data_IF_081551412463
#
_entry.id   IF_081551412463
#
_cell.length_a   1.000
_cell.length_b   1.000
_cell.length_c   1.000
_cell.angle_alpha   90.00
_cell.angle_beta   90.00
_cell.angle_gamma   90.00
#
_symmetry.space_group_name_H-M   'P 1'
#
loop_
_entity.id
_entity.type
_entity.pdbx_description
1 polymer ?
#
# COMPACT_ATOMS: atom_id res chain seq x y z
N UNK A 1 -18.74 5.27 33.29
CA UNK A 1 -17.66 4.52 34.20
C UNK A 1 -17.00 5.74 34.72
N UNK A 2 -16.20 6.48 33.75
CA UNK A 2 -15.91 7.39 34.70
C UNK A 2 -16.09 8.64 35.52
N UNK A 3 -17.37 8.75 35.20
CA UNK A 3 -17.92 9.84 35.91
C UNK A 3 -18.49 9.22 37.22
N UNK A 4 -18.15 7.59 37.28
CA UNK A 4 -18.85 7.16 38.65
C UNK A 4 -17.78 7.36 39.91
N UNK A 5 -16.83 7.83 39.44
CA UNK A 5 -15.67 7.69 40.72
C UNK A 5 -14.98 9.12 41.17
N UNK A 6 -14.48 9.55 41.14
CA UNK A 6 -13.68 11.23 41.63
C UNK A 6 -12.38 10.55 41.07
N UNK A 7 -12.34 9.51 41.61
CA UNK A 7 -10.74 8.76 41.29
C UNK A 7 -10.41 8.61 39.51
N UNK A 8 -11.19 8.17 38.87
CA UNK A 8 -11.44 7.85 37.58
C UNK A 8 -12.00 9.01 36.27
N UNK A 9 -12.69 9.89 37.07
CA UNK A 9 -12.78 11.04 36.74
C UNK A 9 -11.69 12.19 36.43
N UNK A 10 -10.73 12.19 37.26
CA UNK A 10 -9.46 12.87 37.60
C UNK A 10 -8.74 12.39 36.44
N UNK A 11 -8.40 11.02 36.42
CA UNK A 11 -7.26 10.15 35.43
C UNK A 11 -7.61 10.32 33.87
N UNK A 12 -8.89 9.96 33.94
CA UNK A 12 -9.16 9.47 32.15
C UNK A 12 -10.75 10.93 31.78
N UNK A 13 -11.37 11.11 32.54
CA UNK A 13 -12.37 12.63 31.89
C UNK A 13 -12.23 13.33 31.34
N UNK A 14 -10.67 13.54 31.21
CA UNK A 14 -10.27 14.46 29.88
C UNK A 14 -10.07 14.13 28.52
N UNK A 15 -10.08 12.71 28.39
CA UNK A 15 -9.29 11.98 27.61
C UNK A 15 -10.25 12.60 25.97
N UNK A 16 -11.76 12.33 26.07
CA UNK A 16 -12.46 12.11 25.19
C UNK A 16 -12.47 13.87 24.38
N UNK A 17 -11.93 14.88 25.58
CA UNK A 17 -12.98 15.82 25.21
C UNK A 17 -11.54 16.71 24.10
N UNK A 18 -10.37 16.00 24.78
CA UNK A 18 -8.98 16.27 24.22
C UNK A 18 -8.83 15.66 22.76
N UNK A 19 -9.38 14.61 22.29
CA UNK A 19 -9.21 13.67 21.56
C UNK A 19 -10.20 14.92 20.22
N UNK A 20 -11.00 15.80 21.10
CA UNK A 20 -12.29 16.35 19.71
C UNK A 20 -11.38 17.53 19.23
N UNK A 21 -10.37 17.81 20.41
CA UNK A 21 -10.01 19.22 19.81
C UNK A 21 -8.92 18.72 19.41
N UNK A 22 -8.07 18.03 19.24
CA UNK A 22 -7.22 17.35 18.09
C UNK A 22 -7.37 17.24 17.12
N UNK A 23 -8.20 16.38 16.97
CA UNK A 23 -8.88 15.65 15.95
C UNK A 23 -9.08 16.67 15.17
N UNK A 24 -9.84 18.00 15.62
CA UNK A 24 -10.63 19.57 14.70
C UNK A 24 -9.45 19.73 13.99
N UNK A 25 -8.23 19.94 14.61
CA UNK A 25 -7.13 20.88 13.79
C UNK A 25 -6.32 19.67 13.16
N UNK A 26 -6.42 18.51 13.38
CA UNK A 26 -5.01 17.36 12.85
C UNK A 26 -5.77 16.98 11.70
N UNK A 27 -7.01 17.03 11.69
CA UNK A 27 -7.36 16.61 10.25
C UNK A 27 -7.32 17.22 9.01
N UNK A 28 -6.97 18.56 9.23
CA UNK A 28 -6.94 19.66 8.27
C UNK A 28 -5.65 19.15 7.55
N UNK A 29 -4.45 19.39 8.82
CA UNK A 29 -2.97 18.90 8.12
C UNK A 29 -3.03 17.74 7.39
N UNK A 30 -3.79 16.47 8.38
CA UNK A 30 -3.23 14.83 7.89
C UNK A 30 -3.71 15.02 6.40
N UNK A 31 -4.95 15.54 6.18
CA UNK A 31 -5.55 15.96 4.84
C UNK A 31 -4.07 16.53 3.91
N UNK A 32 -3.74 17.38 4.06
CA UNK A 32 -2.79 17.88 3.24
C UNK A 32 -1.04 17.36 3.34
N UNK A 33 -1.38 16.23 4.81
CA UNK A 33 -0.39 15.58 4.61
C UNK A 33 -0.61 14.72 3.44
N UNK A 34 -1.80 13.79 3.14
CA UNK A 34 -2.08 13.04 2.06
C UNK A 34 -2.26 13.56 0.83
N UNK A 35 -2.32 14.61 0.43
CA UNK A 35 -2.02 15.62 -0.92
C UNK A 35 -0.72 15.56 -1.28
N UNK A 36 0.02 16.42 0.20
CA UNK A 36 1.68 15.92 -0.31
C UNK A 36 1.90 15.11 -0.91
N UNK A 37 1.65 13.91 0.03
CA UNK A 37 2.28 11.93 -0.18
C UNK A 37 1.76 11.71 -1.59
N UNK A 38 0.14 11.28 -2.16
CA UNK A 38 -0.30 11.40 -3.00
C UNK A 38 -0.47 12.22 -4.04
N UNK A 39 -0.58 13.51 -4.16
CA UNK A 39 -0.47 14.39 -5.17
C UNK A 39 0.56 14.74 -5.76
N UNK A 40 1.63 14.78 -4.80
CA UNK A 40 2.74 15.16 -4.98
C UNK A 40 4.14 14.15 -4.95
N UNK A 41 4.11 13.44 -3.86
CA UNK A 41 5.60 12.57 -3.64
C UNK A 41 5.78 11.35 -4.39
N UNK A 42 4.44 10.69 -4.55
CA UNK A 42 4.07 9.86 -5.06
C UNK A 42 4.28 9.33 -6.81
N UNK A 43 4.38 10.56 -7.39
CA UNK A 43 4.61 11.14 -8.39
C UNK A 43 6.33 10.74 -9.13
N UNK A 44 6.27 9.69 -9.96
CA UNK A 44 7.69 9.73 -10.54
C UNK A 44 8.90 10.18 -11.07
N UNK A 45 8.34 11.11 -11.62
CA UNK A 45 9.02 12.65 -11.97
C UNK A 45 9.96 13.18 -10.33
N UNK A 46 8.98 13.09 -9.31
CA UNK A 46 9.39 14.05 -7.87
C UNK A 46 10.31 12.95 -7.25
N UNK A 47 9.93 11.68 -7.49
CA UNK A 47 10.66 10.27 -7.11
C UNK A 47 11.93 10.32 -7.87
N UNK A 48 11.92 10.51 -8.41
CA UNK A 48 13.42 10.65 -9.79
C UNK A 48 14.35 11.65 -9.22
N UNK A 49 13.55 12.96 -8.96
CA UNK A 49 14.35 14.33 -8.43
C UNK A 49 14.97 13.90 -6.88
N UNK A 50 14.07 13.50 -6.02
CA UNK A 50 14.59 13.25 -4.99
C UNK A 50 15.74 12.15 -4.79
N UNK A 51 15.59 10.71 -5.73
CA UNK A 51 17.15 10.33 -6.19
C UNK A 51 18.03 11.25 -6.76
N UNK A 52 18.38 12.20 -7.34
CA UNK A 52 18.93 13.02 -7.95
C UNK A 52 19.41 14.07 -6.70
N UNK A 53 18.55 14.01 -5.83
CA UNK A 53 18.82 15.22 -4.70
C UNK A 53 19.75 14.45 -3.98
N UNK A 54 20.06 13.13 -3.87
CA UNK A 54 21.28 12.50 -3.32
C UNK A 54 22.78 12.97 -4.11
N UNK A 55 22.43 12.82 -5.08
CA UNK A 55 23.72 13.26 -6.23
C UNK A 55 24.04 14.32 -6.09
N UNK A 56 22.74 15.55 -6.36
CA UNK A 56 23.63 16.90 -5.60
C UNK A 56 24.36 16.92 -4.60
N UNK A 57 23.77 15.90 -3.58
CA UNK A 57 24.38 16.35 -2.53
C UNK A 57 25.81 15.29 -2.10
N UNK A 58 26.16 15.08 -3.28
CA UNK A 58 27.31 14.24 -3.72
C UNK A 58 28.60 15.13 -3.26
N UNK A 59 29.56 14.89 -2.19
CA UNK A 59 30.89 15.63 -2.45
C UNK A 59 31.87 14.98 -3.91
N UNK A 60 31.73 15.44 -5.14
CA UNK A 60 32.13 14.67 -6.13
C UNK A 60 33.73 15.02 -6.41
N UNK A 61 34.55 15.82 -5.15
CA UNK A 61 36.16 15.98 -4.67
C UNK A 61 36.59 14.66 -4.29
N UNK A 62 36.01 13.64 -3.58
CA UNK A 62 36.30 12.73 -2.73
C UNK A 62 35.65 11.44 -3.63
N UNK A 63 36.40 10.27 -3.65
CA UNK A 63 36.30 9.19 -3.85
C UNK A 63 34.86 8.74 -4.02
N UNK A 64 34.62 9.13 -2.82
CA UNK A 64 33.19 8.59 -1.75
C UNK A 64 32.18 8.88 -2.63
N UNK A 65 32.13 10.14 -3.18
CA UNK A 65 30.67 10.92 -3.87
C UNK A 65 31.26 10.70 -5.07
N UNK A 66 32.16 10.06 -5.87
CA UNK A 66 32.31 10.08 -7.60
C UNK A 66 32.02 8.59 -7.57
N UNK A 67 32.21 7.40 -6.68
CA UNK A 67 31.77 6.24 -6.35
C UNK A 67 30.34 6.32 -6.48
N UNK A 68 29.35 7.13 -5.63
CA UNK A 68 28.07 6.88 -5.06
C UNK A 68 27.39 7.80 -6.39
N UNK A 69 28.07 8.52 -6.91
CA UNK A 69 27.08 8.89 -8.69
C UNK A 69 27.09 8.10 -9.67
N UNK A 70 28.71 6.81 -9.82
CA UNK A 70 28.67 5.63 -10.28
C UNK A 70 27.51 4.59 -9.95
N UNK A 71 27.74 4.40 -8.63
CA UNK A 71 26.54 3.40 -8.29
C UNK A 71 24.94 3.94 -9.05
N UNK A 72 24.86 5.34 -8.68
CA UNK A 72 23.69 5.93 -8.71
C UNK A 72 23.26 5.06 -10.26
N UNK A 73 24.24 5.39 -10.95
CA UNK A 73 24.07 4.94 -12.56
C UNK A 73 22.83 3.91 -12.96
N UNK A 74 23.00 2.59 -12.28
CA UNK A 74 22.55 1.60 -12.64
C UNK A 74 20.63 1.83 -12.16
N UNK A 75 20.38 2.27 -10.67
CA UNK A 75 19.29 2.98 -9.62
C UNK A 75 18.42 3.63 -11.30
N UNK A 76 18.92 4.65 -12.07
CA UNK A 76 18.39 5.34 -13.00
C UNK A 76 18.10 4.57 -13.50
N UNK A 77 18.94 3.60 -14.18
CA UNK A 77 18.73 3.00 -15.59
C UNK A 77 17.48 1.93 -15.37
N UNK A 78 17.52 1.38 -14.31
CA UNK A 78 16.63 -0.08 -13.78
C UNK A 78 15.28 0.66 -13.60
N UNK A 79 14.65 2.63 -13.20
CA UNK A 79 14.28 3.48 -12.82
C UNK A 79 13.68 3.78 -14.68
N UNK A 80 14.14 4.23 -15.06
CA UNK A 80 13.36 4.50 -16.62
C UNK A 80 13.11 2.74 -17.00
N UNK A 81 13.52 1.81 -16.95
CA UNK A 81 12.77 0.77 -17.77
C UNK A 81 11.63 0.40 -17.29
N UNK A 82 10.90 0.76 -16.26
CA UNK A 82 9.53 0.95 -15.78
C UNK A 82 8.58 2.50 -16.21
N UNK A 83 9.44 3.28 -15.80
CA UNK A 83 9.38 4.69 -16.10
C UNK A 83 8.37 5.21 -17.77
N UNK A 84 6.78 5.11 -17.85
CA UNK A 84 6.59 5.98 -19.23
C UNK A 84 6.29 7.44 -19.25
N UNK A 85 6.70 8.44 -19.18
CA UNK A 85 7.34 9.85 -19.52
C UNK A 85 5.42 9.95 -20.39
N UNK A 86 4.87 9.51 -21.14
CA UNK A 86 3.70 10.32 -21.48
C UNK A 86 2.45 9.87 -20.23
N UNK A 87 2.83 8.70 -19.98
CA UNK A 87 1.42 8.45 -18.47
C UNK A 87 1.76 9.34 -17.02
N UNK A 88 3.12 9.67 -16.83
CA UNK A 88 3.56 10.25 -16.10
C UNK A 88 3.14 11.47 -15.94
N UNK A 89 3.44 12.09 -17.18
CA UNK A 89 3.02 13.51 -17.06
C UNK A 89 1.65 13.40 -17.09
N UNK A 90 0.69 12.55 -18.30
CA UNK A 90 -0.86 12.70 -17.89
C UNK A 90 -1.45 12.91 -16.02
N UNK A 91 -0.48 11.72 -15.71
CA UNK A 91 -1.46 11.49 -14.36
C UNK A 91 -1.00 12.66 -13.36
N UNK A 92 0.32 13.02 -13.38
CA UNK A 92 0.98 14.70 -12.79
C UNK A 92 -0.09 15.78 -13.24
N UNK A 93 -0.46 15.77 -14.44
CA UNK A 93 -1.57 17.02 -14.82
C UNK A 93 -2.62 17.42 -13.94
N UNK A 94 -3.05 15.60 -13.63
CA UNK A 94 -4.22 15.14 -13.68
C UNK A 94 -4.44 15.49 -11.82
N UNK A 95 -3.42 14.60 -11.10
CA UNK A 95 -3.09 15.24 -9.72
C UNK A 95 -3.24 16.43 -9.13
N UNK A 96 -2.08 16.95 -9.97
CA UNK A 96 -1.86 18.17 -9.01
C UNK A 96 -2.89 19.20 -9.50
N UNK A 97 -3.44 19.31 -10.77
CA UNK A 97 -5.28 20.20 -10.25
C UNK A 97 -6.00 19.58 -9.48
N UNK A 98 -5.79 18.11 -9.32
CA UNK A 98 -6.60 18.22 -8.07
C UNK A 98 -6.64 18.70 -6.94
N UNK A 99 -4.99 18.53 -6.59
CA UNK A 99 -4.30 19.31 -5.23
C UNK A 99 -4.38 20.85 -4.94
N UNK A 100 -4.48 21.42 -6.22
CA UNK A 100 -4.72 23.26 -6.67
C UNK A 100 -5.92 23.13 -6.25
N UNK A 101 -6.99 22.18 -6.67
CA UNK A 101 -8.10 23.07 -6.53
C UNK A 101 -9.12 22.48 -5.20
N UNK A 102 -8.60 21.80 -4.78
CA UNK A 102 -9.12 21.27 -3.59
C UNK A 102 -8.69 21.09 -2.06
N UNK A 103 -7.70 21.95 -2.26
CA UNK A 103 -6.71 22.22 -0.73
C UNK A 103 -6.87 23.94 -0.71
N UNK A 104 -6.77 24.43 0.76
CA UNK A 104 -6.20 25.79 0.74
C UNK A 104 -5.14 26.26 0.51
N UNK A 105 -5.06 27.59 0.04
CA UNK A 105 -3.87 27.51 -0.43
C UNK A 105 -3.02 27.93 0.66
N UNK A 106 -2.67 27.93 1.43
CA UNK A 106 -1.69 27.50 2.27
C UNK A 106 -1.12 25.95 2.65
N UNK A 107 -1.86 25.07 2.30
CA UNK A 107 -1.24 23.73 1.55
C UNK A 107 -0.45 23.53 0.61
N UNK A 108 -0.90 24.78 -0.17
CA UNK A 108 -0.48 24.34 -2.03
C UNK A 108 0.60 25.00 -2.15
N UNK A 109 1.66 24.25 -2.09
CA UNK A 109 2.78 24.61 -2.98
C UNK A 109 2.92 25.97 -3.91
N UNK A 110 4.18 27.04 -3.11
CA UNK A 110 3.98 28.35 -4.20
C UNK A 110 3.66 28.47 -5.37
N UNK A 111 4.91 27.62 -5.93
CA UNK A 111 5.39 27.20 -7.30
C UNK A 111 3.45 27.18 -8.32
N UNK A 112 2.91 25.88 -7.47
CA UNK A 112 1.77 25.69 -8.11
C UNK A 112 0.40 26.50 -7.87
N UNK A 113 0.58 27.47 -6.97
CA UNK A 113 -0.18 29.08 -6.65
C UNK A 113 0.19 29.72 -7.95
N UNK A 114 1.10 29.94 -8.02
CA UNK A 114 1.84 30.33 -9.32
C UNK A 114 1.80 30.15 -10.58
N UNK A 115 1.50 28.91 -11.00
CA UNK A 115 1.32 28.17 -11.92
C UNK A 115 -0.46 28.58 -12.03
N UNK A 116 -1.30 28.26 -11.34
CA UNK A 116 -2.66 28.24 -11.14
C UNK A 116 -3.14 29.71 -11.99
N UNK A 117 -2.32 30.91 -11.32
CA UNK A 117 -2.49 32.32 -11.75
C UNK A 117 -2.01 32.57 -13.03
N UNK A 118 -0.33 32.03 -13.24
CA UNK A 118 -0.31 32.31 -14.65
C UNK A 118 -0.97 31.83 -15.91
N UNK A 119 -1.52 30.52 -15.51
CA UNK A 119 -2.24 29.60 -16.60
C UNK A 119 -3.99 29.90 -16.23
N UNK A 120 -4.51 31.29 -15.34
CA UNK A 120 -5.93 31.04 -15.48
C UNK A 120 -6.68 29.79 -14.62
N UNK A 121 -5.83 29.35 -13.94
CA UNK A 121 -6.51 28.16 -13.06
C UNK A 121 -6.26 26.53 -13.89
N UNK A 122 -5.82 26.75 -14.88
CA UNK A 122 -5.83 25.01 -16.06
C UNK A 122 -3.65 24.72 -15.58
N UNK A 123 -3.89 23.99 -15.20
CA UNK A 123 -2.39 23.70 -14.46
C UNK A 123 -1.36 22.58 -15.46
N UNK A 124 -2.23 22.48 -16.60
CA UNK A 124 -1.93 21.30 -17.80
C UNK A 124 -0.75 22.16 -18.64
N UNK A 125 -0.98 23.58 -18.71
CA UNK A 125 0.54 24.26 -19.88
C UNK A 125 1.42 24.29 -18.70
N UNK A 126 1.76 24.15 -17.40
CA UNK A 126 2.57 24.00 -16.64
C UNK A 126 3.22 23.35 -16.41
N UNK A 127 2.44 21.62 -16.46
CA UNK A 127 3.26 20.74 -16.16
C UNK A 127 3.40 20.43 -17.87
N UNK A 128 3.34 20.52 -18.95
CA UNK A 128 3.90 20.83 -20.31
C UNK A 128 5.12 21.37 -20.33
N UNK A 129 5.39 22.57 -19.56
CA UNK A 129 6.62 23.06 -19.83
C UNK A 129 7.22 22.21 -18.56
N UNK A 130 7.03 21.90 -17.73
CA UNK A 130 8.21 21.16 -16.51
C UNK A 130 8.58 20.40 -17.44
N UNK A 131 7.55 18.95 -17.54
CA UNK A 131 7.92 18.14 -18.63
C UNK A 131 8.80 18.58 -19.68
N UNK A 132 8.80 19.53 -20.25
CA UNK A 132 9.54 20.00 -21.84
C UNK A 132 10.55 20.22 -21.65
N UNK A 133 11.04 21.05 -20.15
CA UNK A 133 12.28 22.02 -19.72
C UNK A 133 13.51 20.89 -18.94
N UNK A 134 12.98 19.42 -18.41
CA UNK A 134 13.48 19.06 -17.33
C UNK A 134 14.62 18.01 -18.19
N UNK A 135 15.66 17.94 -18.23
CA UNK A 135 16.66 17.38 -18.11
C UNK A 135 16.50 15.58 -17.16
N UNK A 136 16.39 15.81 -15.74
CA UNK A 136 15.83 14.50 -14.85
C UNK A 136 14.79 13.86 -15.39
N UNK A 137 14.14 13.99 -16.29
CA UNK A 137 12.88 13.12 -16.74
C UNK A 137 13.06 12.28 -18.12
N UNK A 138 14.13 12.69 -18.50
CA UNK A 138 14.68 12.82 -20.17
C UNK A 138 15.66 11.58 -19.39
N UNK A 139 15.71 10.01 -19.96
CA UNK A 139 16.83 9.01 -19.81
C UNK A 139 17.92 9.54 -20.27
N UNK A 140 18.13 9.74 -21.46
CA UNK A 140 19.48 10.39 -22.48
C UNK A 140 20.15 11.32 -21.85
N UNK A 141 19.14 12.00 -21.45
CA UNK A 141 19.60 13.62 -20.87
C UNK A 141 20.59 13.44 -19.63
N UNK A 142 19.53 13.15 -18.46
CA UNK A 142 20.12 12.49 -17.06
C UNK A 142 21.18 11.84 -17.23
N UNK A 143 21.50 10.45 -18.41
CA UNK A 143 22.57 9.43 -18.24
C UNK A 143 23.82 10.04 -18.72
N UNK A 144 23.37 11.31 -19.61
CA UNK A 144 24.85 11.67 -20.18
C UNK A 144 25.49 12.86 -19.48
N UNK A 145 24.38 13.14 -17.97
CA UNK A 145 24.80 14.37 -16.89
C UNK A 145 25.98 13.52 -16.23
N UNK A 146 25.35 12.02 -15.89
CA UNK A 146 25.58 11.62 -14.72
C UNK A 146 27.41 10.11 -15.20
N UNK A 147 27.05 10.37 -16.17
CA UNK A 147 28.59 9.33 -17.19
C UNK A 147 29.47 10.31 -17.03
N UNK A 148 29.52 11.50 -17.02
CA UNK A 148 30.71 12.48 -17.80
C UNK A 148 30.38 13.71 -16.05
N UNK A 149 30.16 13.26 -14.82
CA UNK A 149 29.33 14.04 -13.72
C UNK A 149 30.52 15.13 -12.60
N UNK A 150 30.38 16.25 -13.60
CA UNK A 150 31.14 17.64 -13.39
C UNK A 150 30.20 18.38 -12.09
N UNK A 151 30.68 19.61 -11.55
CA UNK A 151 30.69 20.54 -10.96
C UNK A 151 29.28 21.44 -11.71
N UNK A 152 29.93 21.79 -13.19
CA UNK A 152 28.97 22.01 -14.07
C UNK A 152 27.57 21.47 -14.34
N UNK A 153 27.73 20.03 -14.21
CA UNK A 153 26.53 19.33 -14.46
C UNK A 153 25.68 18.91 -13.25
N UNK A 154 26.24 19.32 -12.30
CA UNK A 154 25.45 19.02 -11.15
C UNK A 154 24.37 20.66 -10.72
N UNK A 155 25.05 21.57 -11.23
CA UNK A 155 24.66 22.89 -11.66
C UNK A 155 23.47 22.94 -12.49
N UNK A 156 23.49 22.37 -13.49
CA UNK A 156 22.60 22.16 -14.60
C UNK A 156 21.06 21.28 -13.91
N UNK A 157 21.74 20.06 -13.19
CA UNK A 157 20.42 19.60 -12.75
C UNK A 157 19.90 20.33 -11.81
N UNK A 158 20.59 20.92 -10.62
CA UNK A 158 20.17 21.70 -9.23
C UNK A 158 19.75 23.08 -9.47
N UNK A 159 19.45 23.47 -11.46
CA UNK A 159 18.49 24.38 -12.11
C UNK A 159 17.41 23.51 -12.97
N UNK A 160 17.16 22.23 -12.53
CA UNK A 160 16.19 21.52 -13.33
C UNK A 160 15.19 22.25 -12.84
N UNK A 161 13.95 22.34 -13.76
CA UNK A 161 12.85 22.73 -13.25
C UNK A 161 11.90 22.03 -12.22
N UNK A 162 12.35 20.86 -12.23
CA UNK A 162 11.34 19.67 -11.50
C UNK A 162 12.35 19.69 -9.44
N UNK A 163 13.44 20.28 -9.36
CA UNK A 163 13.95 20.32 -7.94
C UNK A 163 13.63 21.78 -7.79
N UNK A 164 13.39 22.70 -8.59
CA UNK A 164 12.72 23.81 -8.31
C UNK A 164 11.18 23.53 -6.99
N UNK A 165 10.30 22.71 -7.75
CA UNK A 165 9.57 22.03 -7.78
C UNK A 165 9.44 21.00 -6.56
N UNK A 166 10.48 20.49 -6.31
CA UNK A 166 10.57 19.73 -5.49
C UNK A 166 10.75 20.29 -4.00
N UNK A 167 11.73 20.95 -3.80
CA UNK A 167 12.59 21.78 -3.16
C UNK A 167 11.43 22.73 -2.70
N UNK A 168 10.03 22.79 -3.53
CA UNK A 168 8.87 23.79 -2.72
C UNK A 168 7.83 22.92 -1.76
N UNK A 169 8.01 21.58 -2.72
CA UNK A 169 6.92 20.68 -1.81
C UNK A 169 7.68 20.71 -0.60
N UNK A 170 8.96 19.92 -0.39
CA UNK A 170 9.53 19.59 1.23
C UNK A 170 9.65 20.91 2.10
N UNK A 171 9.50 22.07 1.06
CA UNK A 171 9.69 23.31 2.29
C UNK A 171 8.37 23.25 2.77
N UNK A 172 7.11 23.20 1.85
CA UNK A 172 5.91 23.16 2.62
C UNK A 172 5.33 21.59 3.86
N UNK A 173 6.02 21.03 3.41
CA UNK A 173 5.67 19.56 3.73
C UNK A 173 6.69 19.99 5.33
N UNK A 174 7.69 20.05 5.17
CA UNK A 174 8.47 20.14 6.53
C UNK A 174 8.37 21.17 7.48
N UNK A 175 8.47 22.62 6.83
CA UNK A 175 8.35 24.04 7.93
C UNK A 175 6.64 23.92 8.40
N UNK A 176 5.73 23.13 8.13
CA UNK A 176 4.56 23.47 7.78
C UNK A 176 3.52 22.13 8.66
N UNK A 177 3.74 21.11 7.54
CA UNK A 177 2.64 20.27 7.76
C UNK A 177 3.05 18.90 8.91
N UNK A 178 4.17 19.05 8.55
CA UNK A 178 4.95 18.01 9.31
C UNK A 178 4.96 18.50 10.95
N UNK A 179 5.64 19.87 11.19
CA UNK A 179 6.02 20.26 12.83
C UNK A 179 3.90 20.10 13.53
N UNK A 180 3.18 20.18 12.93
CA UNK A 180 1.94 20.48 13.30
C UNK A 180 1.35 18.63 13.73
N UNK A 181 1.63 18.37 12.58
CA UNK A 181 1.27 16.54 13.25
C UNK A 181 1.90 15.53 13.57
N UNK A 182 3.61 16.03 13.78
CA UNK A 182 4.09 15.03 14.90
C UNK A 182 3.69 15.95 16.20
N UNK A 183 3.48 17.10 16.77
CA UNK A 183 3.30 17.53 18.39
C UNK A 183 2.10 17.11 17.95
N UNK A 184 0.70 16.66 17.14
CA UNK A 184 0.23 16.33 17.75
C UNK A 184 -0.37 14.68 18.13
N UNK A 185 0.91 14.05 17.24
CA UNK A 185 0.65 12.71 17.33
C UNK A 185 1.30 12.14 18.78
N UNK A 186 2.57 13.11 19.35
CA UNK A 186 2.88 13.07 20.48
C UNK A 186 1.56 13.14 21.82
N UNK A 187 0.89 13.90 21.44
CA UNK A 187 0.05 14.22 22.24
C UNK A 187 -0.83 12.91 22.24
N UNK A 188 -1.79 12.82 21.17
CA UNK A 188 -2.48 11.51 20.91
C UNK A 188 -1.77 10.06 21.37
N UNK A 189 -0.47 9.72 21.24
CA UNK A 189 0.30 8.51 21.81
C UNK A 189 0.09 8.90 23.21
N UNK A 190 0.14 9.69 23.93
CA UNK A 190 0.02 9.64 25.51
C UNK A 190 -1.64 9.26 25.40
N UNK A 191 -2.26 10.19 25.01
CA UNK A 191 -3.79 10.09 25.21
C UNK A 191 -4.56 8.61 24.89
N UNK A 192 -3.73 7.60 24.06
CA UNK A 192 -4.23 6.74 23.83
C UNK A 192 -3.70 5.20 24.13
N UNK A 193 -2.61 5.42 24.96
CA UNK A 193 -2.11 4.73 25.94
C UNK A 193 -2.84 5.02 27.47
N UNK A 194 -3.34 5.99 27.61
CA UNK A 194 -4.37 6.33 28.81
C UNK A 194 -5.66 5.84 28.39
N UNK A 195 -6.44 5.82 27.36
CA UNK A 195 -7.29 5.09 27.03
C UNK A 195 -7.16 3.83 26.90
N UNK A 196 -6.35 3.12 26.23
CA UNK A 196 -6.18 1.63 26.50
C UNK A 196 -6.19 1.31 27.92
N UNK A 197 -5.26 2.24 28.29
CA UNK A 197 -5.13 1.83 30.13
C UNK A 197 -6.98 1.57 31.08
N UNK A 198 -7.52 2.58 30.38
CA UNK A 198 -9.24 3.52 31.03
C UNK A 198 -10.15 1.76 30.44
N UNK A 199 -9.96 1.31 29.33
CA UNK A 199 -10.77 -0.01 28.82
C UNK A 199 -10.42 -0.54 29.60
N UNK A 200 -8.96 -1.46 29.78
CA UNK A 200 -8.77 -2.10 30.84
C UNK A 200 -9.31 -2.53 32.04
N UNK A 201 -9.02 -1.51 32.61
CA UNK A 201 -9.75 -1.13 34.40
C UNK A 201 -11.28 -0.95 34.18
N UNK A 202 -11.91 -0.40 33.10
CA UNK A 202 -13.52 -0.67 33.10
C UNK A 202 -13.89 -1.98 32.58
N UNK A 203 -13.13 -2.79 32.09
CA UNK A 203 -13.32 -3.88 31.47
C UNK A 203 -12.57 -5.68 31.63
N UNK A 204 -12.44 -5.49 33.23
CA UNK A 204 -11.32 -5.96 33.71
C UNK A 204 -11.77 -7.86 33.25
N UNK A 205 -12.84 -8.16 32.79
CA UNK A 205 -13.01 -9.91 32.37
C UNK A 205 -13.01 -9.74 30.59
N UNK A 206 -13.01 -8.63 30.05
CA UNK A 206 -12.61 -8.80 28.74
C UNK A 206 -11.37 -9.23 28.20
N UNK A 207 -11.80 -9.98 27.01
CA UNK A 207 -10.39 -10.16 25.93
C UNK A 207 -9.49 -9.13 25.77
N UNK A 208 -8.46 -8.48 26.11
CA UNK A 208 -7.90 -7.84 24.90
C UNK A 208 -6.92 -8.15 24.24
N UNK A 209 -6.72 -8.28 22.94
CA UNK A 209 -5.46 -8.37 22.45
C UNK A 209 -5.05 -7.05 21.65
N UNK A 210 -3.20 -7.06 21.59
CA UNK A 210 -2.81 -5.67 21.17
C UNK A 210 -2.49 -5.67 19.59
N UNK A 211 -3.13 -4.16 19.38
CA UNK A 211 -3.00 -4.11 17.72
C UNK A 211 -1.74 -4.92 17.14
N UNK A 212 -1.61 -5.02 15.78
CA UNK A 212 -0.76 -5.05 14.91
C UNK A 212 -0.01 -4.51 14.79
N UNK A 213 1.34 -4.85 14.96
CA UNK A 213 2.69 -4.12 15.04
C UNK A 213 4.08 -4.94 14.30
N UNK A 214 3.54 -5.54 13.15
CA UNK A 214 4.30 -5.90 12.77
C UNK A 214 5.15 -7.55 13.38
N UNK A 215 4.67 -7.85 14.70
CA UNK A 215 5.16 -8.84 15.41
C UNK A 215 4.02 -10.56 14.81
N UNK A 216 4.65 -11.51 15.18
CA UNK A 216 4.11 -12.70 15.16
C UNK A 216 2.83 -12.97 16.48
N UNK A 217 1.95 -13.69 15.56
CA UNK A 217 0.56 -13.32 16.05
C UNK A 217 -0.22 -14.86 15.73
N UNK A 218 -0.95 -15.07 16.55
CA UNK A 218 -1.86 -16.61 16.27
C UNK A 218 -3.39 -16.07 16.52
N UNK A 219 -3.83 -16.47 15.18
CA UNK A 219 -5.88 -16.05 14.51
C UNK A 219 -5.97 -17.77 15.15
N UNK A 220 -7.31 -18.11 15.13
CA UNK A 220 -7.86 -19.07 14.87
C UNK A 220 -9.55 -18.90 14.90
N UNK A 221 -10.28 -19.61 14.19
CA UNK A 221 -11.71 -19.48 13.63
C UNK A 221 -11.75 -20.99 13.17
N UNK A 222 -12.59 -21.11 12.23
CA UNK A 222 -13.79 -22.02 11.65
C UNK A 222 -13.68 -21.62 9.95
N UNK A 223 -13.59 -22.71 8.87
CA UNK A 223 -14.27 -22.48 8.00
C UNK A 223 -15.61 -22.39 7.92
N UNK A 224 -16.35 -20.89 7.29
CA UNK A 224 -17.51 -21.04 7.94
C UNK A 224 -17.92 -19.74 6.21
N UNK A 225 -19.38 -20.47 5.78
CA UNK A 225 -19.71 -19.47 5.03
C UNK A 225 -20.25 -18.11 5.79
N UNK A 226 -20.42 -17.47 4.56
CA UNK A 226 -21.43 -15.85 5.09
C UNK A 226 -22.13 -15.08 4.01
N UNK A 227 -23.59 -14.45 4.81
CA UNK A 227 -24.39 -13.40 3.90
C UNK A 227 -23.71 -12.23 3.50
N UNK A 228 -23.88 -11.62 2.87
CA UNK A 228 -23.32 -10.34 2.29
C UNK A 228 -23.95 -9.22 2.28
N UNK A 229 -25.54 -9.84 1.71
CA UNK A 229 -26.53 -8.85 1.52
C UNK A 229 -27.88 -9.71 1.90
N UNK A 230 -29.02 -9.55 1.76
CA UNK A 230 -30.24 -10.02 1.78
C UNK A 230 -30.34 -11.40 0.35
N UNK A 231 -30.94 -12.27 1.18
CA UNK A 231 -31.24 -13.39 -0.08
C UNK A 231 -29.93 -13.72 -0.56
N UNK A 232 -28.54 -13.54 -0.19
CA UNK A 232 -27.29 -14.08 -1.02
C UNK A 232 -26.71 -14.53 -0.12
N UNK A 233 -26.07 -15.83 -0.13
CA UNK A 233 -25.15 -16.66 0.42
C UNK A 233 -23.92 -16.94 -0.28
N UNK A 234 -22.74 -16.54 0.24
CA UNK A 234 -21.67 -17.09 -0.14
C UNK A 234 -20.83 -18.08 0.43
N UNK A 235 -20.46 -19.33 -0.04
CA UNK A 235 -20.38 -20.62 0.15
C UNK A 235 -18.45 -20.38 0.78
N UNK A 236 -18.27 -21.22 1.90
CA UNK A 236 -16.56 -21.11 1.91
C UNK A 236 -15.55 -21.73 1.29
N UNK A 237 -16.12 -22.20 0.26
CA UNK A 237 -15.00 -22.75 -1.09
C UNK A 237 -15.55 -22.17 -2.25
N UNK A 238 -14.21 -22.03 -3.22
CA UNK A 238 -14.23 -21.87 -4.73
C UNK A 238 -13.98 -23.18 -5.03
N UNK A 239 -13.99 -23.19 -6.47
CA UNK A 239 -13.19 -24.28 -7.14
C UNK A 239 -13.30 -24.06 -8.52
N UNK A 240 -12.13 -24.47 -9.26
CA UNK A 240 -11.20 -24.44 -10.62
C UNK A 240 -12.52 -24.10 -11.71
N UNK A 241 -14.00 -24.36 -11.91
CA UNK A 241 -14.91 -24.78 -12.59
C UNK A 241 -15.49 -22.81 -12.52
N UNK A 242 -15.34 -22.02 -11.35
CA UNK A 242 -15.45 -20.80 -11.04
C UNK A 242 -14.69 -20.01 -11.35
N UNK A 243 -13.35 -20.18 -11.88
CA UNK A 243 -12.45 -19.44 -12.69
C UNK A 243 -12.45 -19.85 -13.93
N UNK A 244 -12.91 -20.80 -14.64
CA UNK A 244 -13.68 -21.08 -15.87
C UNK A 244 -14.65 -20.03 -16.06
N UNK A 245 -15.46 -20.17 -15.68
CA UNK A 245 -16.98 -19.33 -15.36
C UNK A 245 -16.58 -17.70 -15.46
N UNK A 246 -15.22 -17.30 -15.21
CA UNK A 246 -14.75 -16.08 -15.31
C UNK A 246 -13.82 -15.88 -16.65
N UNK A 247 -13.06 -16.80 -17.27
CA UNK A 247 -12.68 -16.34 -18.44
C UNK A 247 -13.21 -15.71 -19.49
N UNK A 248 -12.07 -14.53 -19.58
CA UNK A 248 -12.75 -13.47 -20.58
C UNK A 248 -11.30 -13.54 -21.40
N UNK A 249 -10.19 -14.00 -22.41
CA UNK A 249 -9.62 -13.59 -23.37
C UNK A 249 -9.11 -11.84 -23.16
N UNK A 250 -9.76 -11.32 -23.57
CA UNK A 250 -10.45 -9.68 -24.04
C UNK A 250 -9.78 -8.98 -22.71
N UNK A 251 -9.95 -9.89 -21.27
CA UNK A 251 -9.81 -8.47 -20.18
C UNK A 251 -8.37 -9.37 -19.77
N UNK A 252 -7.36 -8.29 -19.74
CA UNK A 252 -6.02 -9.06 -18.97
C UNK A 252 -6.52 -9.81 -17.95
N UNK A 253 -6.84 -9.42 -17.17
CA UNK A 253 -7.29 -9.88 -15.75
C UNK A 253 -8.08 -11.17 -15.68
N UNK A 254 -8.86 -11.41 -16.22
CA UNK A 254 -9.55 -12.70 -16.17
C UNK A 254 -8.97 -13.62 -17.69
N UNK A 255 -8.35 -13.32 -18.31
CA UNK A 255 -7.48 -14.37 -19.06
C UNK A 255 -7.15 -15.62 -18.65
N UNK A 256 -7.86 -16.38 -18.87
CA UNK A 256 -7.36 -17.94 -18.40
C UNK A 256 -6.21 -18.75 -19.45
N UNK A 257 -5.00 -19.38 -18.58
CA UNK A 257 -4.49 -19.98 -19.52
C UNK A 257 -4.27 -21.27 -20.20
N UNK A 258 -4.35 -21.57 -21.54
CA UNK A 258 -4.74 -22.69 -22.11
C UNK A 258 -4.62 -23.69 -21.56
N UNK A 259 -3.19 -23.61 -20.69
CA UNK A 259 -2.83 -25.30 -20.42
C UNK A 259 -3.90 -25.22 -18.89
N UNK A 260 -4.68 -24.24 -18.37
CA UNK A 260 -5.22 -24.66 -17.40
C UNK A 260 -6.66 -25.03 -17.98
N UNK A 261 -7.02 -24.69 -18.91
CA UNK A 261 -8.26 -24.78 -19.80
C UNK A 261 -8.43 -26.02 -20.23
N UNK A 262 -6.76 -26.55 -20.64
CA UNK A 262 -6.83 -27.98 -21.38
C UNK A 262 -7.01 -29.17 -20.24
N UNK A 263 -6.36 -28.89 -18.54
CA UNK A 263 -6.28 -29.49 -17.72
C UNK A 263 -8.13 -29.48 -17.19
N UNK A 264 -8.61 -28.32 -17.31
CA UNK A 264 -10.49 -28.34 -16.87
C UNK A 264 -11.19 -29.28 -17.84
N UNK A 265 -11.18 -29.18 -19.32
CA UNK A 265 -11.90 -29.76 -19.57
C UNK A 265 -11.33 -31.54 -19.86
N UNK A 266 -9.90 -31.74 -19.98
CA UNK A 266 -9.68 -33.10 -19.79
C UNK A 266 -9.69 -33.79 -18.40
N UNK A 267 -10.49 -32.82 -17.47
CA UNK A 267 -10.42 -33.25 -16.36
C UNK A 267 -9.09 -34.29 -15.64
N UNK A 268 -7.91 -33.91 -15.92
CA UNK A 268 -7.04 -34.16 -15.54
C UNK A 268 -6.41 -33.49 -13.88
N UNK A 269 -7.21 -34.09 -12.91
CA UNK A 269 -7.16 -33.38 -11.81
C UNK A 269 -6.05 -34.32 -10.68
N UNK A 270 -5.77 -35.59 -10.95
CA UNK A 270 -5.19 -36.82 -10.31
C UNK A 270 -5.76 -36.48 -8.96
N UNK A 271 -5.00 -36.74 -7.92
CA UNK A 271 -5.23 -36.44 -6.34
C UNK A 271 -6.04 -35.00 -5.76
N UNK A 272 -6.10 -34.11 -6.07
CA UNK A 272 -6.39 -33.11 -6.07
C UNK A 272 -8.02 -32.79 -5.85
N UNK A 273 -8.61 -33.63 -6.98
CA UNK A 273 -10.00 -33.17 -6.63
C UNK A 273 -10.67 -32.88 -5.93
N UNK A 274 -12.22 -32.68 -5.31
CA UNK A 274 -12.52 -33.11 -4.13
C UNK A 274 -14.14 -32.85 -5.18
N UNK A 275 -15.04 -34.32 -5.07
CA UNK A 275 -16.35 -34.18 -5.54
C UNK A 275 -16.49 -34.01 -7.37
N UNK A 276 -15.11 -34.51 -7.67
CA UNK A 276 -15.44 -33.91 -9.36
C UNK A 276 -14.78 -32.56 -9.83
N UNK A 277 -14.46 -31.62 -9.05
CA UNK A 277 -13.75 -30.26 -9.30
C UNK A 277 -12.52 -29.82 -8.84
N UNK A 278 -11.81 -29.68 -8.55
CA UNK A 278 -10.42 -29.14 -7.99
C UNK A 278 -10.59 -27.33 -6.87
N UNK A 279 -11.15 -27.68 -5.42
CA UNK A 279 -10.98 -26.99 -4.95
C UNK A 279 -10.12 -25.60 -5.04
N UNK A 280 -10.08 -24.32 -5.01
CA UNK A 280 -9.20 -23.19 -5.34
C UNK A 280 -9.47 -22.10 -4.35
N UNK A 281 -9.72 -21.66 -3.85
CA UNK A 281 -9.59 -21.13 -2.46
C UNK A 281 -10.81 -20.95 -1.33
N UNK A 282 -10.71 -20.89 -0.29
CA UNK A 282 -11.83 -20.80 1.11
C UNK A 282 -11.83 -19.89 2.06
N UNK A 283 -12.76 -19.65 2.77
CA UNK A 283 -12.81 -18.52 3.81
C UNK A 283 -12.91 -18.84 4.97
N UNK A 284 -13.16 -18.34 5.83
CA UNK A 284 -12.59 -18.55 6.95
C UNK A 284 -12.91 -17.45 8.36
N UNK A 285 -13.24 -17.56 9.38
CA UNK A 285 -13.45 -16.57 10.40
C UNK A 285 -11.88 -15.90 11.33
N UNK A 286 -11.34 -16.22 10.56
CA UNK A 286 -10.02 -15.72 11.20
C UNK A 286 -9.49 -14.28 11.12
N UNK A 287 -9.28 -13.89 12.41
CA UNK A 287 -9.43 -11.91 12.38
C UNK A 287 -7.63 -11.75 11.49
N UNK A 288 -7.72 -11.81 10.41
CA UNK A 288 -5.90 -11.45 9.56
C UNK A 288 -6.32 -9.79 9.38
N UNK A 289 -5.04 -9.01 9.00
CA UNK A 289 -4.73 -7.42 8.10
C UNK A 289 -3.76 -7.94 7.55
N UNK A 290 -3.13 -6.57 6.63
CA UNK A 290 -2.45 -6.44 6.09
C UNK A 290 -0.96 -7.08 7.02
N UNK A 291 0.00 -7.95 5.94
CA UNK A 291 1.12 -8.13 6.65
C UNK A 291 0.75 -9.71 6.79
N UNK A 292 -0.41 -10.22 7.27
CA UNK A 292 -0.76 -11.97 6.99
C UNK A 292 -0.66 -12.50 5.65
N UNK A 293 -0.39 -11.80 4.21
CA UNK A 293 -0.27 -12.71 3.34
C UNK A 293 0.71 -13.35 3.49
N UNK A 294 0.86 -14.39 2.80
CA UNK A 294 1.59 -15.97 3.03
C UNK A 294 1.54 -16.82 4.47
N UNK A 295 0.34 -16.37 5.29
CA UNK A 295 0.54 -16.72 6.54
C UNK A 295 0.05 -18.34 6.30
N UNK A 296 0.71 -19.13 6.83
CA UNK A 296 0.12 -20.65 6.76
C UNK A 296 -1.01 -20.69 7.49
N UNK A 297 -2.07 -21.28 7.08
CA UNK A 297 -3.48 -22.35 7.78
C UNK A 297 -3.06 -23.71 8.33
N UNK A 298 -3.53 -23.78 9.07
CA UNK A 298 -3.32 -24.90 10.06
C UNK A 298 -4.43 -25.57 10.32
N UNK A 299 -4.69 -27.01 9.89
CA UNK A 299 -6.00 -27.82 10.91
C UNK A 299 -5.91 -27.69 12.15
N UNK A 300 -6.32 -28.50 12.80
CA UNK A 300 -6.46 -28.86 14.08
C UNK A 300 -5.37 -29.35 14.86
N UNK A 301 -4.86 -30.75 13.84
CA UNK A 301 -3.59 -31.37 14.22
C UNK A 301 -2.23 -30.68 13.45
N UNK A 302 -2.15 -29.44 13.42
CA UNK A 302 -0.86 -28.64 13.15
C UNK A 302 -0.33 -28.36 11.74
N UNK A 303 -1.22 -29.12 10.44
CA UNK A 303 -0.96 -29.83 9.05
C UNK A 303 -1.39 -28.23 8.25
N UNK A 304 -0.85 -28.24 6.95
CA UNK A 304 -0.92 -27.34 6.13
C UNK A 304 -2.37 -27.32 5.09
N UNK A 305 -3.05 -26.66 5.14
CA UNK A 305 -4.35 -26.65 4.91
C UNK A 305 -4.61 -25.57 3.69
N UNK A 306 -3.90 -24.16 3.54
CA UNK A 306 -4.04 -23.10 3.06
C UNK A 306 -2.75 -22.35 3.57
N UNK A 307 -2.94 -21.18 2.55
CA UNK A 307 -2.23 -20.33 2.52
C UNK A 307 -2.68 -18.85 2.57
N UNK A 308 -2.79 -18.15 3.46
CA UNK A 308 -3.72 -16.69 3.47
C UNK A 308 -3.39 -15.52 2.45
N UNK A 309 -4.56 -15.25 1.73
CA UNK A 309 -3.68 -14.26 1.00
C UNK A 309 -4.58 -12.57 1.13
N UNK A 310 -5.65 -12.07 0.99
CA UNK A 310 -6.72 -11.66 1.29
C UNK A 310 -7.53 -11.52 2.29
N UNK A 311 -8.89 -10.20 2.28
CA UNK A 311 -9.43 -10.57 3.23
C UNK A 311 -11.01 -10.72 2.27
N UNK A 312 -12.45 -10.26 2.58
CA UNK A 312 -13.53 -10.26 1.78
C UNK A 312 -13.81 -8.86 2.01
N UNK A 313 -14.32 -8.22 1.12
CA UNK A 313 -14.87 -7.00 0.78
C UNK A 313 -15.79 -6.61 1.98
N UNK A 314 -16.70 -7.22 2.72
CA UNK A 314 -17.13 -6.39 3.88
C UNK A 314 -16.06 -6.83 5.42
N UNK A 315 -15.27 -7.32 5.02
CA UNK A 315 -13.96 -7.33 5.99
C UNK A 315 -13.19 -6.39 6.00
N UNK A 316 -13.11 -5.47 5.10
CA UNK A 316 -11.86 -4.54 5.11
C UNK A 316 -11.81 -3.52 6.27
N UNK A 317 -12.69 -3.54 6.44
CA UNK A 317 -13.36 -2.52 8.31
C UNK A 317 -12.45 -3.08 9.18
N UNK A 318 -12.01 -4.54 9.42
CA UNK A 318 -11.64 -5.12 10.33
C UNK A 318 -10.36 -4.64 11.46
N UNK A 319 -9.65 -3.52 10.39
CA UNK A 319 -8.41 -3.03 11.22
C UNK A 319 -8.88 -2.35 12.38
N UNK A 320 -10.32 -1.54 12.18
CA UNK A 320 -10.87 -0.04 13.48
C UNK A 320 -11.99 -1.85 13.82
N UNK A 321 -13.28 -2.27 13.29
CA UNK A 321 -13.93 -2.96 13.94
C UNK A 321 -13.85 -4.50 13.26
N UNK A 322 -13.47 -5.30 13.93
CA UNK A 322 -13.75 -6.77 13.33
C UNK A 322 -15.63 -7.00 13.84
N UNK A 323 -16.52 -8.11 12.49
CA UNK A 323 -17.54 -8.36 12.65
C UNK A 323 -17.25 -9.53 12.57
N UNK A 324 -17.84 -10.81 13.51
CA UNK A 324 -17.67 -12.31 13.14
C UNK A 324 -18.95 -12.76 12.13
N UNK A 325 -19.63 -11.71 11.52
CA UNK A 325 -20.77 -12.28 11.26
C UNK A 325 -20.54 -12.05 9.23
N UNK A 326 -19.33 -11.00 9.05
CA UNK A 326 -19.13 -10.53 8.10
C UNK A 326 -18.00 -10.81 7.79
N UNK A 327 -16.65 -10.45 8.34
CA UNK A 327 -15.18 -10.16 8.53
C UNK A 327 -14.81 -12.08 8.08
N UNK A 328 -13.87 -12.56 7.17
CA UNK A 328 -13.46 -13.78 6.45
C UNK A 328 -12.06 -13.24 6.09
N UNK A 329 -11.38 -14.08 6.47
CA UNK A 329 -9.76 -13.86 5.57
C UNK A 329 -10.10 -15.19 4.53
N UNK A 330 -9.15 -15.24 3.44
CA UNK A 330 -9.39 -15.53 2.33
C UNK A 330 -7.64 -16.25 2.05
N UNK A 331 -7.77 -17.39 1.71
CA UNK A 331 -6.84 -18.64 1.94
C UNK A 331 -6.87 -19.08 0.31
N UNK A 332 -5.51 -19.78 -0.09
CA UNK A 332 -5.58 -20.57 -1.32
C UNK A 332 -5.48 -22.02 -0.38
N UNK A 333 -6.50 -22.71 -1.29
CA UNK A 333 -6.44 -24.20 -0.79
C UNK A 333 -5.18 -24.62 -1.16
N UNK A 334 -4.50 -25.45 -0.12
CA UNK A 334 -3.25 -26.42 -0.57
C UNK A 334 -3.34 -27.30 -1.40
N UNK A 335 -4.50 -28.07 -1.83
CA UNK A 335 -4.87 -28.74 -2.81
C UNK A 335 -4.70 -28.11 -4.26
N UNK A 336 -4.98 -26.80 -4.72
CA UNK A 336 -4.89 -26.42 -5.78
C UNK A 336 -3.55 -25.76 -5.93
N UNK A 337 -2.73 -25.40 -4.74
CA UNK A 337 -1.49 -25.03 -5.31
C UNK A 337 -0.85 -26.12 -5.04
N UNK A 338 -0.69 -27.52 -5.19
CA UNK A 338 -0.03 -28.74 -5.30
C UNK A 338 -0.99 -28.88 -6.94
N UNK A 339 -1.42 -29.09 -7.44
CA UNK A 339 -2.54 -29.24 -8.56
C UNK A 339 -1.44 -28.33 -9.31
N UNK A 340 -1.57 -26.71 -9.14
CA UNK A 340 -0.37 -25.75 -9.98
C UNK A 340 0.64 -26.47 -10.41
N UNK A 341 1.31 -27.08 -9.01
CA UNK A 341 3.10 -27.32 -9.10
C UNK A 341 3.32 -28.67 -9.57
N UNK A 342 2.13 -29.45 -9.73
CA UNK A 342 1.95 -31.22 -10.61
C UNK A 342 1.62 -30.94 -12.05
N UNK A 343 0.28 -30.42 -12.23
CA UNK A 343 -0.15 -30.88 -12.94
C UNK A 343 -0.36 -29.73 -14.31
N UNK A 344 -0.18 -28.48 -14.23
CA UNK A 344 0.26 -27.49 -14.59
C UNK A 344 1.90 -27.21 -14.90
N UNK A 345 2.39 -27.09 -14.10
CA UNK A 345 3.95 -26.97 -14.13
C UNK A 345 4.62 -28.25 -14.45
N UNK A 346 4.08 -29.32 -14.47
CA UNK A 346 5.12 -30.54 -14.31
C UNK A 346 5.73 -30.72 -12.75
N UNK A 347 5.94 -30.05 -12.26
CA UNK A 347 7.14 -29.86 -11.71
C UNK A 347 6.85 -30.51 -9.85
N UNK A 348 6.73 -32.33 -10.40
CA UNK A 348 6.55 -32.95 -9.16
C UNK A 348 7.70 -33.18 -7.99
N UNK A 349 8.66 -32.72 -8.42
CA UNK A 349 10.07 -33.01 -8.12
C UNK A 349 10.15 -31.96 -6.60
N UNK A 350 9.11 -31.03 -6.64
CA UNK A 350 8.77 -29.87 -5.29
C UNK A 350 7.64 -30.94 -4.44
N UNK A 351 6.79 -31.43 -5.08
CA UNK A 351 5.85 -32.32 -4.13
C UNK A 351 6.68 -33.67 -3.87
N UNK A 352 7.34 -33.82 -4.33
CA UNK A 352 8.41 -35.23 -4.06
C UNK A 352 9.62 -34.49 -2.74
N UNK A 353 9.38 -33.36 -2.23
CA UNK A 353 10.18 -32.79 -1.33
C UNK A 353 8.99 -32.56 -0.14
N UNK A 354 7.83 -33.11 0.00
CA UNK A 354 6.79 -32.70 1.10
C UNK A 354 6.60 -34.20 1.45
N UNK A 355 6.07 -33.84 2.90
CA UNK A 355 5.19 -34.94 3.34
C UNK A 355 3.82 -34.68 3.26
N UNK A 356 3.00 -35.42 2.88
CA UNK A 356 1.85 -35.37 2.27
C UNK A 356 0.76 -35.55 3.22
N UNK A 357 0.22 -35.62 3.97
CA UNK A 357 -0.83 -36.16 5.05
C UNK A 357 -2.32 -36.42 4.62
N UNK A 358 -2.62 -37.36 4.16
CA UNK A 358 -4.26 -37.86 3.64
C UNK A 358 -5.46 -38.06 4.38
#
# INVERSE_FOLDING_TARGET
WVNKKPKTQKEYGHILPRYKEIYTEFSKYNLASAYFSEAGFSLDAVRLVQSVGTILAADITTDAGQKRVKQSIKGFENFFKDFHFETDKAIFAKVTQEWVNSMDAEFVPQILLDAKTKYNGNIEPFVNELYANSKIVNKAELMKLLENYTAENAEILANDPFVALYNDYISLHNNKIIVKLTSYQEELQTLDRLYMRAQMEMQPKKLFYPDANFTLRITYGKVDDYKPRDAVSYQHFSTLSGIIEKDNPEIYDYRVPARLKELYETKDFGEYAENGDVPVCFIASNHTSGGNSGSPVLNAEGQLIGVNFDRNWEGTMSDMMYDPSQCRNISLDIRYALFIVDKFAGARWLIDEMQIIK
#
